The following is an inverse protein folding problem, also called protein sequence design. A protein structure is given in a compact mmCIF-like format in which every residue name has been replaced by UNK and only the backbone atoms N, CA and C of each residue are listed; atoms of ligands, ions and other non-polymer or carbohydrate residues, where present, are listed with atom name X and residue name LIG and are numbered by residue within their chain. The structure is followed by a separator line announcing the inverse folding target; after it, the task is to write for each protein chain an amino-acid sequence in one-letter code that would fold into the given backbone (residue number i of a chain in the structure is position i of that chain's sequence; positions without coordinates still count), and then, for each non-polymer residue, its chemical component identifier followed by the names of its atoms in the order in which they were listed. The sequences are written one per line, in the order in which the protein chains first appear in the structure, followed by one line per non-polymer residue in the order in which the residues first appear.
data_IF_141739272475
#
_entry.id   IF_141739272475
#
_cell.length_a   1.000
_cell.length_b   1.000
_cell.length_c   1.000
_cell.angle_alpha   90.00
_cell.angle_beta   90.00
_cell.angle_gamma   90.00
#
_symmetry.space_group_name_H-M   'P 1'
#
loop_
_entity.id
_entity.type
_entity.pdbx_description
1 polymer ?
#
# COMPACT_ATOMS: atom_id res chain seq x y z
N UNK A 1 -12.62 -34.06 -37.72
CA UNK A 1 -12.76 -35.35 -37.41
C UNK A 1 -13.18 -35.72 -38.22
N UNK A 2 -12.57 -36.38 -39.70
CA UNK A 2 -13.32 -36.65 -40.56
C UNK A 2 -13.69 -37.97 -40.37
N UNK A 3 -12.90 -38.93 -39.84
CA UNK A 3 -12.95 -40.36 -39.45
C UNK A 3 -14.93 -41.04 -39.02
N UNK A 4 -14.87 -40.06 -38.09
CA UNK A 4 -16.13 -40.23 -37.08
C UNK A 4 -17.23 -39.91 -38.03
N UNK A 5 -17.26 -38.62 -38.28
CA UNK A 5 -18.24 -38.19 -39.05
C UNK A 5 -18.28 -39.19 -40.06
N UNK A 6 -17.63 -39.83 -40.63
CA UNK A 6 -17.74 -40.60 -42.10
C UNK A 6 -18.42 -42.09 -41.31
N UNK A 7 -18.29 -42.63 -39.75
CA UNK A 7 -19.00 -43.52 -39.18
C UNK A 7 -20.59 -43.12 -38.84
N UNK A 8 -20.52 -42.15 -38.46
CA UNK A 8 -22.17 -41.49 -37.75
C UNK A 8 -23.03 -41.64 -39.56
N UNK A 9 -22.43 -40.99 -40.88
CA UNK A 9 -23.15 -40.99 -42.02
C UNK A 9 -23.35 -42.45 -42.52
N UNK A 10 -22.50 -43.52 -41.97
CA UNK A 10 -22.65 -45.34 -42.60
C UNK A 10 -23.77 -45.60 -41.55
N UNK A 11 -23.28 -45.13 -40.48
CA UNK A 11 -24.55 -45.57 -39.42
C UNK A 11 -25.98 -45.09 -39.85
N UNK A 12 -26.20 -43.76 -40.23
CA UNK A 12 -27.50 -43.41 -40.80
C UNK A 12 -27.97 -43.98 -42.06
N UNK A 13 -26.85 -44.63 -42.79
CA UNK A 13 -27.43 -44.89 -44.32
C UNK A 13 -27.94 -46.52 -44.00
N UNK A 14 -27.06 -46.81 -42.77
CA UNK A 14 -27.40 -48.74 -42.16
C UNK A 14 -28.98 -48.08 -41.54
N UNK A 15 -29.59 -47.53 -40.96
CA UNK A 15 -30.53 -47.34 -40.33
C UNK A 15 -31.59 -47.36 -41.31
N UNK A 16 -31.80 -46.26 -42.25
CA UNK A 16 -32.60 -45.82 -43.05
C UNK A 16 -32.84 -47.25 -44.48
N UNK A 17 -31.41 -48.06 -44.46
CA UNK A 17 -31.81 -49.47 -44.89
C UNK A 17 -32.53 -50.33 -44.32
N UNK A 18 -32.76 -49.66 -42.68
CA UNK A 18 -33.42 -51.10 -42.05
C UNK A 18 -34.99 -50.50 -42.61
N UNK A 19 -35.30 -49.52 -42.13
CA UNK A 19 -36.07 -49.00 -42.15
C UNK A 19 -36.75 -49.18 -43.85
N UNK A 20 -35.93 -49.12 -44.67
CA UNK A 20 -36.55 -49.17 -46.21
C UNK A 20 -37.32 -50.78 -46.30
N UNK A 21 -36.60 -51.63 -45.69
CA UNK A 21 -36.13 -53.10 -45.61
C UNK A 21 -37.64 -53.44 -44.89
N UNK A 22 -37.62 -52.80 -43.50
CA UNK A 22 -39.42 -53.38 -42.70
C UNK A 22 -40.17 -53.09 -43.26
N UNK A 23 -40.19 -51.63 -44.39
CA UNK A 23 -41.04 -51.34 -45.12
C UNK A 23 -41.93 -52.55 -46.77
N UNK A 24 -40.58 -52.99 -46.91
CA UNK A 24 -41.30 -53.78 -47.75
C UNK A 24 -41.47 -55.47 -47.25
N UNK A 25 -41.04 -55.62 -45.96
CA UNK A 25 -41.66 -56.28 -45.96
C UNK A 25 -42.97 -56.51 -45.27
N UNK A 26 -43.11 -55.50 -44.42
CA UNK A 26 -44.50 -55.06 -44.30
C UNK A 26 -45.59 -54.99 -45.03
N UNK A 27 -44.92 -54.72 -46.32
CA UNK A 27 -46.15 -54.82 -47.77
C UNK A 27 -46.09 -56.24 -47.94
N UNK A 28 -44.78 -57.01 -48.20
CA UNK A 28 -44.69 -58.70 -48.16
C UNK A 28 -45.66 -59.28 -47.07
N UNK A 29 -45.75 -59.09 -45.73
CA UNK A 29 -46.67 -59.47 -45.18
C UNK A 29 -48.07 -59.43 -45.13
N UNK A 30 -48.51 -58.78 -45.82
CA UNK A 30 -49.88 -58.43 -45.78
C UNK A 30 -50.11 -59.07 -47.62
N UNK A 31 -49.54 -60.00 -47.81
CA UNK A 31 -49.85 -60.92 -49.12
C UNK A 31 -50.07 -62.75 -48.55
N UNK A 32 -49.69 -62.54 -47.00
CA UNK A 32 -50.11 -64.15 -46.83
C UNK A 32 -50.90 -64.27 -45.98
N UNK A 33 -51.36 -65.47 -45.36
CA UNK A 33 -52.24 -65.60 -44.56
C UNK A 33 -51.99 -65.45 -43.47
N UNK A 34 -50.85 -65.37 -42.55
CA UNK A 34 -50.25 -65.13 -41.18
C UNK A 34 -49.39 -63.96 -41.33
N UNK A 35 -50.80 -62.74 -41.56
CA UNK A 35 -50.05 -61.61 -41.55
C UNK A 35 -49.98 -60.89 -39.74
N UNK A 36 -50.29 -61.12 -39.01
CA UNK A 36 -50.08 -60.56 -37.57
C UNK A 36 -48.46 -61.41 -37.10
N UNK A 37 -47.95 -62.42 -37.49
CA UNK A 37 -46.96 -63.40 -37.16
C UNK A 37 -45.91 -62.94 -37.93
N UNK A 38 -45.96 -62.46 -39.03
CA UNK A 38 -45.37 -62.10 -39.60
C UNK A 38 -45.00 -60.81 -39.50
N UNK A 39 -45.57 -59.65 -39.13
CA UNK A 39 -45.61 -58.37 -38.18
C UNK A 39 -44.93 -58.42 -37.47
N UNK A 40 -45.11 -59.23 -36.64
CA UNK A 40 -44.09 -59.64 -35.85
C UNK A 40 -43.22 -59.99 -35.39
N UNK A 41 -42.63 -60.74 -36.36
CA UNK A 41 -41.18 -61.31 -36.71
C UNK A 41 -40.58 -59.95 -37.20
N UNK A 42 -41.44 -59.30 -38.25
CA UNK A 42 -40.64 -58.42 -39.10
C UNK A 42 -40.42 -57.40 -37.97
N UNK A 43 -41.10 -56.74 -36.61
CA UNK A 43 -40.70 -55.76 -35.91
C UNK A 43 -39.62 -56.08 -35.34
N UNK A 44 -39.91 -57.13 -34.31
CA UNK A 44 -38.63 -57.87 -33.75
C UNK A 44 -37.37 -57.61 -34.65
N UNK A 45 -37.21 -58.19 -35.93
CA UNK A 45 -36.26 -57.71 -36.51
C UNK A 45 -35.28 -56.42 -36.48
N UNK A 46 -36.47 -55.56 -36.74
CA UNK A 46 -36.32 -54.18 -37.18
C UNK A 46 -36.36 -53.51 -35.90
N UNK A 47 -36.71 -53.80 -34.42
CA UNK A 47 -35.86 -53.15 -33.16
C UNK A 47 -34.95 -54.07 -32.93
N UNK A 48 -34.16 -54.84 -33.05
CA UNK A 48 -33.04 -55.80 -32.45
C UNK A 48 -32.04 -55.11 -33.88
N UNK A 49 -32.05 -54.80 -35.08
CA UNK A 49 -31.29 -54.11 -35.92
C UNK A 49 -31.09 -52.47 -35.63
N UNK A 50 -32.09 -51.65 -35.46
CA UNK A 50 -32.18 -50.73 -34.57
C UNK A 50 -31.22 -50.44 -33.62
N UNK A 51 -31.82 -51.49 -32.01
CA UNK A 51 -30.44 -50.99 -31.04
C UNK A 51 -29.12 -51.81 -31.71
N UNK A 52 -28.53 -52.33 -32.23
CA UNK A 52 -27.45 -52.72 -32.48
C UNK A 52 -26.67 -51.50 -33.18
N UNK A 53 -27.42 -50.91 -33.65
CA UNK A 53 -26.71 -49.57 -34.36
C UNK A 53 -26.80 -48.37 -33.76
N UNK A 54 -27.86 -48.13 -32.66
CA UNK A 54 -27.86 -47.55 -30.97
C UNK A 54 -26.46 -48.04 -30.63
N UNK A 55 -26.66 -49.16 -30.51
CA UNK A 55 -25.07 -49.31 -29.47
C UNK A 55 -23.94 -48.68 -29.92
N UNK A 56 -23.77 -48.80 -31.77
CA UNK A 56 -22.50 -48.54 -32.51
C UNK A 56 -22.38 -47.11 -31.63
N UNK A 57 -23.62 -46.31 -32.31
CA UNK A 57 -23.59 -44.82 -32.26
C UNK A 57 -23.27 -44.79 -31.18
N UNK A 58 -23.67 -45.14 -29.22
CA UNK A 58 -23.26 -44.66 -28.28
C UNK A 58 -22.11 -44.91 -27.94
N UNK A 59 -21.17 -45.89 -28.51
CA UNK A 59 -20.11 -46.31 -28.33
C UNK A 59 -19.17 -44.81 -29.04
N UNK A 60 -19.79 -44.69 -30.24
CA UNK A 60 -18.47 -43.92 -31.26
C UNK A 60 -18.89 -42.43 -30.49
N UNK A 61 -20.21 -42.16 -30.05
CA UNK A 61 -20.16 -40.86 -29.14
C UNK A 61 -19.60 -40.64 -27.94
N UNK A 62 -19.61 -42.19 -26.84
CA UNK A 62 -18.34 -41.82 -25.67
C UNK A 62 -17.03 -41.65 -26.15
N UNK A 63 -16.27 -42.71 -27.18
CA UNK A 63 -14.72 -42.28 -27.33
C UNK A 63 -14.64 -40.82 -27.86
N UNK A 64 -15.13 -39.93 -28.24
CA UNK A 64 -15.56 -38.84 -28.94
C UNK A 64 -15.78 -38.06 -27.53
N UNK A 65 -16.22 -38.35 -26.48
CA UNK A 65 -16.65 -37.35 -25.55
C UNK A 65 -15.29 -37.91 -24.70
N UNK A 66 -14.93 -38.61 -24.58
CA UNK A 66 -13.46 -39.13 -23.87
C UNK A 66 -12.23 -38.20 -24.61
N UNK A 67 -12.25 -38.66 -25.86
CA UNK A 67 -10.87 -37.93 -26.08
C UNK A 67 -11.18 -36.48 -26.34
N UNK A 68 -12.22 -35.78 -26.23
CA UNK A 68 -12.60 -34.33 -26.25
C UNK A 68 -12.25 -33.75 -24.79
N UNK A 69 -12.17 -34.76 -24.04
CA UNK A 69 -12.78 -33.81 -22.49
C UNK A 69 -10.47 -34.00 -22.38
N UNK A 70 -10.23 -35.33 -23.04
CA UNK A 70 -8.82 -35.54 -22.63
C UNK A 70 -7.75 -34.16 -23.11
N UNK A 71 -8.71 -33.77 -24.31
CA UNK A 71 -8.01 -32.60 -25.23
C UNK A 71 -7.96 -31.21 -24.03
N UNK A 72 -9.20 -31.76 -23.80
CA UNK A 72 -9.32 -30.13 -23.01
C UNK A 72 -8.69 -29.74 -21.73
N UNK A 73 -8.20 -31.59 -20.86
CA UNK A 73 -7.85 -31.42 -19.58
C UNK A 73 -6.13 -30.97 -20.19
N UNK A 74 -5.71 -31.88 -21.30
CA UNK A 74 -4.23 -31.45 -21.70
C UNK A 74 -3.91 -29.39 -21.80
N UNK A 75 -5.31 -29.08 -22.57
CA UNK A 75 -5.45 -27.74 -23.03
C UNK A 75 -5.34 -26.83 -21.60
N UNK A 76 -6.01 -27.04 -20.33
CA UNK A 76 -5.84 -26.70 -19.33
C UNK A 76 -4.43 -26.98 -18.25
N UNK A 77 -4.13 -28.06 -19.15
CA UNK A 77 -2.65 -27.96 -17.99
C UNK A 77 -1.40 -27.17 -18.48
N UNK A 78 -1.73 -27.27 -20.06
CA UNK A 78 -0.50 -26.05 -21.04
C UNK A 78 -0.93 -24.74 -20.48
N UNK A 79 -2.02 -24.03 -20.62
CA UNK A 79 -2.29 -22.97 -19.82
C UNK A 79 -2.14 -22.94 -18.52
N UNK A 80 -2.06 -23.74 -17.52
CA UNK A 80 -1.84 -23.76 -16.34
C UNK A 80 -0.35 -23.64 -15.90
N UNK A 81 0.22 -24.14 -16.88
CA UNK A 81 1.47 -24.66 -16.95
C UNK A 81 2.77 -23.02 -17.49
N UNK A 82 2.00 -22.84 -18.27
CA UNK A 82 2.52 -21.84 -19.00
C UNK A 82 2.36 -20.03 -17.84
N UNK A 83 0.81 -20.35 -17.21
CA UNK A 83 0.86 -19.61 -16.11
C UNK A 83 1.97 -19.20 -14.99
N UNK A 84 2.12 -20.22 -14.51
CA UNK A 84 2.65 -20.98 -13.23
C UNK A 84 4.31 -20.20 -13.59
N UNK A 85 4.80 -20.14 -15.04
CA UNK A 85 6.27 -20.10 -15.38
C UNK A 85 6.44 -18.78 -15.74
N UNK A 86 5.21 -17.93 -16.20
CA UNK A 86 4.85 -16.46 -15.91
C UNK A 86 4.85 -15.63 -14.89
N UNK A 87 4.30 -16.34 -13.66
CA UNK A 87 4.00 -16.09 -12.30
C UNK A 87 5.61 -16.25 -11.82
N UNK A 88 6.00 -17.07 -11.86
CA UNK A 88 7.44 -17.46 -11.56
C UNK A 88 8.22 -16.96 -11.73
N UNK A 89 8.23 -15.93 -12.69
CA UNK A 89 9.09 -14.93 -13.71
C UNK A 89 8.82 -13.60 -13.23
N UNK A 90 7.57 -13.61 -12.97
CA UNK A 90 7.32 -12.02 -12.68
C UNK A 90 7.79 -12.38 -11.04
N UNK A 91 7.78 -12.69 -10.16
CA UNK A 91 7.36 -13.07 -9.12
C UNK A 91 9.49 -12.64 -8.33
N UNK A 92 10.25 -13.36 -9.84
CA UNK A 92 11.85 -13.44 -9.72
C UNK A 92 12.02 -11.88 -10.27
N UNK A 93 11.30 -11.31 -11.32
CA UNK A 93 11.45 -10.29 -11.42
C UNK A 93 11.46 -9.05 -10.45
N UNK A 94 10.11 -9.56 -9.55
CA UNK A 94 10.38 -8.13 -8.61
C UNK A 94 11.29 -8.34 -7.65
N UNK A 95 11.72 -9.96 -7.51
CA UNK A 95 12.40 -9.68 -6.39
C UNK A 95 13.82 -9.19 -6.59
N UNK A 96 14.47 -9.15 -7.53
CA UNK A 96 15.20 -8.35 -8.28
C UNK A 96 15.15 -7.31 -7.96
N UNK A 97 13.88 -6.54 -8.21
CA UNK A 97 13.88 -4.74 -8.52
C UNK A 97 14.03 -4.49 -7.00
N UNK A 98 13.54 -5.43 -5.99
CA UNK A 98 13.17 -5.01 -4.57
C UNK A 98 14.85 -5.10 -4.32
N UNK A 99 15.52 -5.92 -4.87
CA UNK A 99 16.85 -5.77 -3.78
C UNK A 99 17.67 -4.40 -4.40
N UNK A 100 17.99 -4.65 -5.84
CA UNK A 100 18.14 -3.26 -6.50
C UNK A 100 17.48 -1.73 -5.95
N UNK A 101 16.57 -1.94 -5.45
CA UNK A 101 15.75 -0.74 -4.60
C UNK A 101 16.46 -0.45 -3.34
N UNK A 102 16.76 -1.53 -2.82
CA UNK A 102 17.20 -1.62 -1.16
C UNK A 102 18.56 -1.18 -1.51
N UNK A 103 19.47 -1.37 -2.58
CA UNK A 103 20.72 -0.94 -2.52
C UNK A 103 21.19 0.04 -3.15
N UNK A 104 20.14 0.78 -4.00
CA UNK A 104 20.02 2.45 -4.17
C UNK A 104 20.02 3.19 -3.08
N UNK A 105 18.60 2.79 -2.11
CA UNK A 105 18.45 3.61 -0.79
C UNK A 105 19.73 3.60 -0.21
N UNK A 106 20.04 2.37 0.14
CA UNK A 106 21.64 2.38 1.04
C UNK A 106 22.90 2.89 0.31
N UNK A 107 23.47 2.80 -1.23
CA UNK A 107 24.19 3.97 -1.60
C UNK A 107 23.42 5.00 -1.61
N UNK A 108 22.41 5.77 -1.53
CA UNK A 108 21.65 7.41 -1.24
C UNK A 108 21.96 7.56 0.26
N UNK A 109 21.77 7.03 1.17
CA UNK A 109 21.98 7.07 2.38
C UNK A 109 23.43 7.30 2.55
N UNK A 110 24.35 6.29 2.43
CA UNK A 110 26.03 6.72 2.36
C UNK A 110 26.28 7.84 1.62
N UNK A 111 25.59 8.41 0.61
CA UNK A 111 26.26 9.36 -0.28
C UNK A 111 25.63 10.46 0.56
N UNK A 112 24.56 10.54 1.65
CA UNK A 112 23.66 11.66 2.26
C UNK A 112 24.45 11.63 3.23
N UNK A 113 24.72 10.84 4.19
CA UNK A 113 25.86 10.75 5.21
C UNK A 113 26.95 11.58 4.94
N UNK A 114 28.24 11.17 3.93
CA UNK A 114 29.61 11.36 3.56
C UNK A 114 29.16 13.00 3.39
N UNK A 115 27.85 13.78 2.46
CA UNK A 115 27.62 14.73 2.53
C UNK A 115 27.73 15.59 3.88
N UNK A 116 26.95 15.28 4.65
CA UNK A 116 26.94 15.58 5.99
C UNK A 116 28.11 15.92 6.93
N UNK A 117 28.91 14.64 6.96
CA UNK A 117 29.95 14.99 7.33
C UNK A 117 31.58 15.59 6.73
N UNK A 118 31.23 15.42 4.91
CA UNK A 118 32.20 16.57 4.34
C UNK A 118 32.10 17.77 5.19
N UNK A 119 30.26 18.56 5.12
CA UNK A 119 29.88 19.92 5.69
C UNK A 119 29.91 20.33 6.99
N UNK A 120 30.63 19.01 7.99
CA UNK A 120 30.72 19.03 9.20
C UNK A 120 31.61 20.16 10.20
N UNK A 121 32.63 20.44 9.33
CA UNK A 121 33.70 21.26 10.17
C UNK A 121 33.81 22.52 9.30
N UNK A 122 32.70 22.74 8.28
CA UNK A 122 31.98 24.15 7.64
C UNK A 122 30.69 24.28 8.53
N UNK A 123 30.03 23.73 9.31
CA UNK A 123 29.04 23.93 9.74
C UNK A 123 29.70 24.39 11.31
N UNK A 124 30.47 23.36 11.57
CA UNK A 124 31.17 23.79 13.09
C UNK A 124 32.03 24.86 12.90
N UNK A 125 32.85 25.49 12.00
CA UNK A 125 33.21 26.93 11.68
C UNK A 125 32.40 27.85 11.68
N UNK A 126 30.94 27.90 11.32
CA UNK A 126 30.17 29.20 11.34
C UNK A 126 29.62 29.10 13.05
N UNK A 127 29.04 28.03 13.40
CA UNK A 127 28.57 28.13 14.38
C UNK A 127 29.39 28.34 15.63
N UNK A 128 30.61 28.45 15.11
CA UNK A 128 31.95 29.13 16.33
C UNK A 128 31.92 30.79 16.09
N UNK A 129 32.06 31.39 14.77
CA UNK A 129 31.56 32.28 14.39
C UNK A 129 30.54 33.41 14.80
N UNK A 130 29.33 32.31 14.79
CA UNK A 130 28.15 33.23 15.30
C UNK A 130 28.46 33.17 17.28
N UNK A 131 29.09 31.63 17.44
CA UNK A 131 29.04 32.24 19.06
C UNK A 131 29.73 33.09 19.41
N UNK A 132 31.08 33.36 18.47
CA UNK A 132 32.32 34.49 18.94
C UNK A 132 31.44 35.86 18.74
N UNK A 133 31.01 35.95 17.73
CA UNK A 133 30.10 37.06 17.32
C UNK A 133 29.14 37.67 18.56
N UNK A 134 28.04 36.61 18.82
CA UNK A 134 27.58 36.80 20.39
C UNK A 134 27.85 37.30 21.56
N UNK A 135 28.62 36.93 21.59
CA UNK A 135 30.38 37.18 22.80
C UNK A 135 30.65 38.23 22.44
N UNK A 136 30.96 39.01 21.59
CA UNK A 136 31.69 40.00 21.46
C UNK A 136 30.70 40.87 21.92
N UNK A 137 29.38 40.48 20.89
CA UNK A 137 28.47 42.19 20.97
C UNK A 137 27.84 41.82 22.71
N UNK A 138 27.62 40.55 23.14
CA UNK A 138 27.45 40.95 24.79
C UNK A 138 28.27 41.44 25.58
N UNK A 139 29.97 41.50 25.25
CA UNK A 139 30.71 42.12 25.99
C UNK A 139 30.61 43.29 25.84
N UNK A 140 30.35 44.02 24.82
CA UNK A 140 30.75 45.28 24.27
C UNK A 140 29.48 45.71 25.14
N UNK A 141 27.99 45.07 24.65
CA UNK A 141 27.07 45.83 25.58
C UNK A 141 27.17 45.89 26.94
N UNK A 142 27.75 45.00 27.64
CA UNK A 142 28.23 45.16 29.49
C UNK A 142 29.01 46.03 29.43
N UNK A 143 30.19 46.16 28.66
CA UNK A 143 30.76 47.39 28.76
C UNK A 143 30.31 48.42 28.75
N UNK A 144 29.32 49.15 27.53
CA UNK A 144 28.65 50.15 27.37
C UNK A 144 27.92 50.13 28.48
N UNK A 145 26.65 48.98 29.21
CA UNK A 145 26.16 49.30 30.57
C UNK A 145 27.28 49.84 31.91
N UNK A 146 28.09 49.16 31.82
CA UNK A 146 29.15 49.71 32.90
C UNK A 146 29.79 51.39 32.77
N UNK A 147 29.59 51.33 31.64
CA UNK A 147 29.92 53.11 31.43
C UNK A 147 29.16 54.05 31.66
N UNK A 148 27.71 53.74 31.12
CA UNK A 148 26.62 54.63 31.14
C UNK A 148 26.15 54.33 32.78
N UNK A 149 26.05 53.58 33.54
CA UNK A 149 26.10 53.14 35.20
C UNK A 149 26.93 53.73 36.04
N UNK A 150 28.47 54.20 35.83
CA UNK A 150 29.60 54.73 36.42
C UNK A 150 29.08 56.10 37.00
N UNK A 151 28.79 56.88 36.14
CA UNK A 151 28.10 58.25 36.17
C UNK A 151 26.94 58.54 37.05
N UNK A 152 26.47 57.40 36.67
CA UNK A 152 24.67 57.15 37.73
C UNK A 152 24.93 56.98 39.11
N UNK A 153 26.21 55.70 39.25
CA UNK A 153 26.36 55.72 40.22
C UNK A 153 27.10 56.95 41.60
N UNK A 154 27.90 57.61 40.34
CA UNK A 154 28.75 58.72 41.41
C UNK A 154 27.85 59.75 41.46
N UNK A 155 26.78 60.31 41.27
CA UNK A 155 25.90 61.42 41.05
C UNK A 155 24.39 60.57 41.97
N UNK A 156 24.61 59.26 42.65
CA UNK A 156 24.19 58.69 43.54
C UNK A 156 24.39 58.87 44.50
N UNK A 157 26.10 58.92 44.69
CA UNK A 157 27.06 59.26 46.37
C UNK A 157 26.64 60.23 46.56
N UNK A 158 27.28 61.35 45.70
CA UNK A 158 26.92 62.63 45.52
C UNK A 158 25.61 63.26 46.57
N UNK A 159 24.36 62.23 45.97
CA UNK A 159 23.07 63.00 46.47
C UNK A 159 22.80 62.19 47.64
N UNK A 160 23.94 61.12 47.88
CA UNK A 160 23.84 60.48 49.30
C UNK A 160 24.60 61.31 50.35
N UNK A 161 25.59 62.33 50.39
CA UNK A 161 26.67 63.10 50.53
C UNK A 161 25.91 64.44 51.37
N UNK A 162 24.86 64.88 50.10
CA UNK A 162 24.37 65.93 50.19
C UNK A 162 22.97 65.84 51.13
N UNK A 163 22.70 64.53 51.11
CA UNK A 163 21.69 64.40 51.92
C UNK A 163 21.92 63.96 53.77
N UNK A 164 22.77 63.67 53.62
CA UNK A 164 23.80 63.81 55.02
C UNK A 164 23.86 64.80 55.58
N UNK A 165 24.53 65.74 54.75
CA UNK A 165 24.75 67.35 55.21
C UNK A 165 23.68 67.64 55.42
N UNK A 166 22.99 67.80 54.70
CA UNK A 166 21.16 68.37 54.55
C UNK A 166 20.47 67.99 56.45
N UNK A 167 20.86 66.63 56.20
CA UNK A 167 19.94 66.12 57.42
C UNK A 167 21.05 66.69 58.95
N UNK A 168 21.89 67.15 59.08
CA UNK A 168 22.96 67.20 59.60
C UNK A 168 22.56 68.99 60.10
N UNK A 169 22.29 69.43 58.76
CA UNK A 169 21.78 70.88 59.27
C UNK A 169 20.97 71.10 59.93
N UNK A 170 19.47 70.46 59.19
CA UNK A 170 18.15 70.39 60.08
C UNK A 170 18.36 70.09 61.15
N UNK A 171 18.84 69.01 61.86
CA UNK A 171 19.29 68.48 63.23
C UNK A 171 19.80 70.06 64.21
N UNK A 172 21.03 70.54 63.33
CA UNK A 172 21.68 71.58 63.98
C UNK A 172 20.17 72.84 64.44
N UNK A 173 19.39 73.17 62.79
CA UNK A 173 18.61 73.96 63.19
C UNK A 173 17.66 73.70 64.05
N UNK A 174 17.32 72.49 64.48
CA UNK A 174 16.16 71.91 65.46
C UNK A 174 16.82 71.47 66.64
N UNK A 175 18.10 72.03 67.03
CA UNK A 175 18.73 72.09 68.46
C UNK A 175 18.54 73.41 69.03
N UNK A 176 18.69 73.93 68.01
CA UNK A 176 18.72 75.36 68.03
C UNK A 176 17.45 75.93 67.99
N UNK A 177 16.25 75.52 67.81
CA UNK A 177 15.25 75.74 67.64
C UNK A 177 14.02 75.39 69.17
N UNK A 178 14.91 74.17 69.73
CA UNK A 178 14.14 73.37 70.97
C UNK A 178 15.14 74.16 72.37
N UNK A 179 16.47 75.08 71.96
CA UNK A 179 16.80 75.51 72.77
C UNK A 179 15.81 77.28 73.46
N UNK A 180 14.82 77.30 72.29
CA UNK A 180 13.94 78.31 72.54
C UNK A 180 12.28 77.49 73.11
N UNK A 181 11.94 77.76 74.27
CA UNK A 181 10.43 77.14 75.15
C UNK A 181 9.80 78.12 74.98
N UNK A 182 8.56 77.05 74.31
CA UNK A 182 7.78 78.12 73.91
C UNK A 182 6.17 77.34 74.76
N UNK A 183 5.74 78.42 75.58
CA UNK A 183 5.32 78.22 76.61
C UNK A 183 3.68 77.66 76.31
N UNK A 184 3.52 76.44 76.62
CA UNK A 184 2.04 75.98 76.53
C UNK A 184 0.91 76.75 77.28
N UNK A 185 -0.49 77.22 76.35
CA UNK A 185 -1.37 78.01 77.07
C UNK A 185 -2.25 76.87 77.84
N UNK A 186 -2.98 77.24 78.45
CA UNK A 186 -3.78 76.07 79.73
C UNK A 186 -5.38 76.19 78.88
N UNK A 187 -6.14 75.28 79.78
CA UNK A 187 -7.49 75.46 80.05
C UNK A 187 -8.30 74.53 80.79
N UNK A 188 -8.89 74.30 82.10
CA UNK A 188 -9.56 73.25 82.67
C UNK A 188 -11.36 73.74 82.50
N UNK A 189 -11.92 73.36 82.93
CA UNK A 189 -11.97 71.75 83.59
C UNK A 189 -12.36 70.68 82.59
#
# INVERSE_FOLDING_TARGET
MPAVNAEHARIEVERNQVVARFAAQEVACYKIFSVTDCLKAARGQRRDRLADLRRQELSLNEEERRRRSAERVRSSEERNAAGKQEEGAAQRAEAVARQQDKKDELTRRAAERARTEASAPARAARTQKESQERQASSRAAREQRSHDSAPALVRSQERQQEAKERAERVAKRQSDAAKSPVKPLPLPP
#
